data_IF_411496548452
#
_entry.id   IF_411496548452
#
_cell.length_a   1.000
_cell.length_b   1.000
_cell.length_c   1.000
_cell.angle_alpha   90.00
_cell.angle_beta   90.00
_cell.angle_gamma   90.00
#
_symmetry.space_group_name_H-M   'P 1'
#
loop_
_entity.id
_entity.type
_entity.pdbx_description
1 polymer ?
#
# COMPACT_ATOMS: atom_id res chain seq x y z
N UNK A 1 17.17 5.90 21.61
CA UNK A 1 17.08 5.74 20.24
C UNK A 1 15.47 5.50 19.46
N UNK A 2 15.14 6.06 18.61
CA UNK A 2 14.02 6.36 18.00
C UNK A 2 14.12 4.89 17.35
N UNK A 3 13.88 3.59 17.81
CA UNK A 3 13.19 3.01 17.13
C UNK A 3 12.94 2.39 15.53
N UNK A 4 12.24 3.71 15.95
CA UNK A 4 10.94 3.38 14.55
C UNK A 4 11.87 3.60 13.09
N UNK A 5 12.24 4.64 13.57
CA UNK A 5 13.06 5.29 11.49
C UNK A 5 13.81 3.36 11.58
N UNK A 6 14.42 2.58 12.15
CA UNK A 6 15.21 1.54 11.75
C UNK A 6 14.53 0.56 11.34
N UNK A 7 13.06 0.74 11.80
CA UNK A 7 12.20 -0.70 11.53
C UNK A 7 11.13 -0.06 10.06
N UNK A 8 11.20 0.94 9.68
CA UNK A 8 10.83 1.84 8.91
C UNK A 8 11.59 1.55 7.52
N UNK A 9 12.96 1.89 7.75
CA UNK A 9 13.95 1.84 6.40
C UNK A 9 14.43 0.31 6.06
N UNK A 10 14.15 -0.33 7.30
CA UNK A 10 14.17 -2.02 6.98
C UNK A 10 12.76 -2.75 6.44
N UNK A 11 12.19 -2.09 6.60
CA UNK A 11 10.61 -2.28 5.93
C UNK A 11 11.00 -2.29 4.42
N UNK A 12 10.59 -0.73 4.33
CA UNK A 12 10.75 -0.27 2.75
C UNK A 12 12.26 -0.86 2.25
N UNK A 13 13.14 -1.19 2.45
CA UNK A 13 14.36 -2.25 1.88
C UNK A 13 13.57 -3.73 2.02
N UNK A 14 13.04 -4.09 2.33
CA UNK A 14 12.37 -5.88 2.51
C UNK A 14 11.25 -5.36 1.17
N UNK A 15 10.37 -4.94 1.30
CA UNK A 15 9.05 -4.31 0.26
C UNK A 15 9.42 -4.32 -1.08
N UNK A 16 10.81 -4.08 -1.23
CA UNK A 16 11.11 -4.11 -2.89
C UNK A 16 11.56 -5.61 -3.31
N UNK A 17 11.39 -6.71 -2.59
CA UNK A 17 11.08 -7.98 -2.85
C UNK A 17 9.62 -8.02 -3.20
N UNK A 18 9.07 -8.37 -4.54
CA UNK A 18 7.76 -8.44 -4.88
C UNK A 18 6.91 -9.56 -3.76
N UNK A 19 7.30 -10.65 -3.86
CA UNK A 19 6.78 -11.12 -2.98
C UNK A 19 6.35 -11.19 -0.99
N UNK A 20 7.49 -10.80 -0.41
CA UNK A 20 7.66 -9.70 0.12
C UNK A 20 6.13 -8.85 0.57
N UNK A 21 6.43 -7.59 -0.33
CA UNK A 21 5.33 -6.87 -0.34
C UNK A 21 3.82 -7.55 -0.60
N UNK A 22 3.56 -8.51 -1.64
CA UNK A 22 2.32 -8.89 -1.36
C UNK A 22 2.10 -9.48 -0.16
N UNK A 23 2.80 -10.18 0.44
CA UNK A 23 2.34 -10.99 1.96
C UNK A 23 1.89 -10.06 3.13
N UNK A 24 2.75 -8.54 2.65
CA UNK A 24 2.48 -7.43 3.57
C UNK A 24 0.95 -6.96 3.25
N UNK A 25 0.91 -6.94 2.19
CA UNK A 25 -0.44 -6.01 1.55
C UNK A 25 -1.31 -7.18 1.99
N UNK A 26 -1.21 -8.58 2.03
CA UNK A 26 -2.12 -9.68 2.16
C UNK A 26 -2.17 -9.87 4.01
N UNK A 27 -1.38 -9.54 4.59
CA UNK A 27 -1.87 -9.41 5.94
C UNK A 27 -2.42 -7.66 6.71
N UNK A 28 -2.15 -6.94 5.41
CA UNK A 28 -3.03 -5.78 5.90
C UNK A 28 -4.26 -5.56 5.39
N UNK A 29 -4.55 -6.35 4.49
CA UNK A 29 -6.04 -6.46 4.28
C UNK A 29 -6.67 -7.59 5.12
N UNK A 30 -5.98 -8.49 5.40
CA UNK A 30 -6.70 -9.56 6.33
C UNK A 30 -6.75 -8.44 7.88
N UNK A 31 -5.96 -7.79 8.55
CA UNK A 31 -6.42 -7.67 9.88
C UNK A 31 -7.33 -6.36 9.64
N UNK A 32 -7.43 -4.98 8.54
CA UNK A 32 -8.29 -4.24 8.30
C UNK A 32 -10.10 -5.42 8.12
N UNK A 33 -9.95 -6.57 7.77
CA UNK A 33 -11.07 -7.50 7.73
C UNK A 33 -11.98 -7.62 9.22
N UNK A 34 -10.31 -7.77 10.34
CA UNK A 34 -10.86 -8.21 11.57
C UNK A 34 -11.45 -7.13 11.94
N UNK A 35 -10.94 -5.85 12.33
CA UNK A 35 -10.54 -5.00 13.15
C UNK A 35 -11.34 -3.39 12.09
N UNK A 36 -11.49 -3.51 11.20
CA UNK A 36 -12.19 -2.36 10.33
C UNK A 36 -10.86 -1.21 9.89
N UNK A 37 -9.97 -1.39 10.48
CA UNK A 37 -8.93 -0.54 10.49
C UNK A 37 -8.60 0.07 9.16
N UNK A 38 -9.04 0.82 8.37
CA UNK A 38 -8.76 1.20 6.72
C UNK A 38 -7.32 2.28 6.78
N UNK A 39 -7.13 2.83 7.64
CA UNK A 39 -5.89 3.41 7.94
C UNK A 39 -4.70 2.82 7.50
N UNK A 40 -4.69 1.54 8.69
CA UNK A 40 -3.74 0.61 8.23
C UNK A 40 -3.11 -0.23 7.12
N UNK A 41 -4.08 -0.23 6.05
CA UNK A 41 -4.44 -0.96 5.26
C UNK A 41 -3.58 0.23 3.92
N UNK A 42 -4.11 1.74 3.94
CA UNK A 42 -3.69 2.30 3.16
C UNK A 42 -1.96 2.95 3.14
N UNK A 43 -2.14 2.51 4.29
CA UNK A 43 -0.39 2.97 5.06
C UNK A 43 0.30 1.79 4.41
N UNK A 44 0.01 0.79 4.37
CA UNK A 44 0.38 -0.74 3.85
C UNK A 44 0.95 -0.03 2.06
N UNK A 45 -0.37 0.50 1.65
CA UNK A 45 0.25 0.40 -0.10
C UNK A 45 1.09 1.38 -0.08
N UNK A 46 0.86 2.41 0.99
CA UNK A 46 2.04 3.53 0.79
C UNK A 46 3.21 3.48 0.82
N UNK A 47 3.67 2.15 1.96
CA UNK A 47 4.93 1.92 1.84
C UNK A 47 5.00 0.65 0.86
N UNK A 48 5.04 0.26 0.12
CA UNK A 48 4.87 -0.38 -0.53
C UNK A 48 4.79 0.14 -2.04
N UNK A 49 4.07 1.22 -2.64
CA UNK A 49 4.43 2.26 -3.15
C UNK A 49 5.72 2.76 -3.06
N UNK A 50 6.34 3.24 -1.77
CA UNK A 50 7.38 3.83 -1.57
C UNK A 50 8.89 3.00 -1.67
N UNK A 51 8.65 1.88 -1.55
CA UNK A 51 9.72 0.71 -1.51
C UNK A 51 9.83 0.38 -3.12
N UNK A 52 8.66 0.39 -4.14
CA UNK A 52 8.38 0.16 -5.57
C UNK A 52 9.30 1.62 -6.11
N UNK A 53 9.34 2.31 -5.92
CA UNK A 53 9.71 3.55 -6.58
C UNK A 53 8.92 4.70 -6.59
N UNK A 54 8.79 5.32 -5.66
CA UNK A 54 7.79 6.45 -4.93
C UNK A 54 6.41 6.25 -5.89
N UNK A 55 5.54 7.19 -4.97
CA UNK A 55 3.90 7.71 -5.33
C UNK A 55 4.63 8.41 -7.10
N UNK A 56 5.19 9.17 -7.27
CA UNK A 56 5.74 9.59 -8.20
C UNK A 56 5.78 8.50 -10.00
N UNK A 57 6.76 7.55 -9.40
CA UNK A 57 6.47 6.44 -10.39
C UNK A 57 4.77 5.64 -10.69
N UNK A 58 4.35 5.89 -9.25
CA UNK A 58 2.87 4.97 -9.00
C UNK A 58 2.10 5.77 -9.75
N UNK A 59 2.24 7.23 -9.61
CA UNK A 59 1.64 8.10 -10.52
C UNK A 59 1.31 8.17 -12.18
N UNK A 60 3.00 7.84 -12.83
CA UNK A 60 3.07 7.30 -14.21
C UNK A 60 1.92 6.60 -14.69
N UNK A 61 2.31 5.65 -14.24
CA UNK A 61 1.27 3.91 -14.42
C UNK A 61 0.28 4.36 -13.94
N UNK A 62 -0.53 4.57 -13.15
CA UNK A 62 -2.14 4.69 -12.69
C UNK A 62 -2.50 6.22 -13.12
N UNK A 63 -1.93 7.07 -14.09
CA UNK A 63 -2.61 8.23 -13.97
C UNK A 63 -2.95 9.44 -13.54
N UNK A 64 -3.13 8.90 -12.15
CA UNK A 64 -3.41 9.12 -11.03
C UNK A 64 -2.67 11.15 -10.71
N UNK A 65 -3.34 11.52 -10.05
CA UNK A 65 -2.45 13.04 -9.87
C UNK A 65 -1.48 12.54 -8.85
N UNK A 66 -0.61 12.79 -8.33
CA UNK A 66 0.46 13.16 -7.17
C UNK A 66 0.12 13.27 -6.06
N UNK A 67 -0.93 14.19 -5.74
CA UNK A 67 -1.56 15.09 -4.85
C UNK A 67 -2.63 14.39 -4.45
N UNK A 68 -3.08 13.80 -5.34
CA UNK A 68 -4.37 12.64 -5.11
C UNK A 68 -3.70 11.50 -4.19
N UNK A 69 -2.66 11.02 -5.03
CA UNK A 69 -2.31 9.83 -4.46
C UNK A 69 -1.71 10.02 -3.26
N UNK A 70 -1.26 11.23 -2.60
CA UNK A 70 -0.86 11.64 -1.27
C UNK A 70 -1.88 11.35 -0.36
N UNK A 71 -2.99 11.85 -0.59
CA UNK A 71 -4.41 12.45 0.25
C UNK A 71 -5.05 10.52 -0.02
N UNK A 72 -5.00 9.94 -0.80
CA UNK A 72 -5.68 8.81 -0.95
C UNK A 72 -5.30 7.69 0.12
N UNK A 73 -3.67 7.92 0.28
CA UNK A 73 -2.89 7.10 0.72
C UNK A 73 -2.84 7.53 1.91
N UNK A 74 -3.40 8.05 2.94
CA UNK A 74 -2.86 8.89 3.91
C UNK A 74 -4.35 8.63 5.23
N UNK A 75 -3.78 8.54 6.15
CA UNK A 75 -4.43 8.00 7.12
C UNK A 75 -6.39 8.58 7.37
N UNK A 76 -6.45 9.73 6.57
CA UNK A 76 -7.83 10.26 6.26
C UNK A 76 -8.56 9.87 4.50
N UNK A 77 -7.54 8.69 4.29
CA UNK A 77 -7.80 8.31 3.01
C UNK A 77 -9.30 7.56 3.30
N UNK A 78 -9.99 7.62 2.18
CA UNK A 78 -11.36 7.13 2.01
C UNK A 78 -11.50 6.48 -0.13
N UNK A 79 -10.68 5.83 -0.14
CA UNK A 79 -10.94 5.62 -2.19
C UNK A 79 -11.45 4.65 -1.84
N UNK A 80 -12.57 4.75 -2.77
CA UNK A 80 -12.94 3.65 -3.56
C UNK A 80 -12.27 2.51 -3.66
N UNK A 81 -13.54 1.46 -3.79
CA UNK A 81 -12.78 0.07 -4.22
C UNK A 81 -12.08 0.17 -5.70
N UNK A 82 -12.26 1.33 -6.45
CA UNK A 82 -12.02 0.85 -7.93
C UNK A 82 -10.88 1.43 -8.00
N UNK A 83 -10.14 2.57 -7.26
CA UNK A 83 -8.67 3.41 -6.82
C UNK A 83 -7.78 2.34 -6.08
N UNK A 84 -8.44 1.59 -5.43
CA UNK A 84 -7.70 0.51 -4.81
C UNK A 84 -7.05 -0.33 -5.92
N UNK A 85 -8.05 -0.62 -6.57
CA UNK A 85 -7.83 -1.40 -8.04
C UNK A 85 -6.41 -0.89 -8.73
N UNK A 86 -6.92 0.16 -9.15
CA UNK A 86 -6.27 1.27 -9.65
C UNK A 86 -4.60 0.92 -9.35
N UNK A 87 -4.20 1.14 -8.16
CA UNK A 87 -3.14 1.22 -7.54
C UNK A 87 -2.43 0.25 -7.20
N UNK A 88 -3.30 -1.18 -6.78
CA UNK A 88 -2.38 -2.40 -7.03
C UNK A 88 -1.77 -2.49 -8.45
N UNK A 89 -2.70 -2.88 -8.96
CA UNK A 89 -2.44 -2.97 -10.79
C UNK A 89 -1.47 -2.32 -11.07
N UNK A 90 -1.14 -1.14 -10.69
CA UNK A 90 0.38 -0.07 -11.08
C UNK A 90 0.99 -0.75 -10.52
N UNK A 91 1.05 -1.26 -9.27
CA UNK A 91 2.38 -1.58 -8.45
C UNK A 91 2.42 -3.14 -8.51
N UNK A 92 1.62 -3.85 -9.82
CA UNK A 92 1.65 -5.43 -10.18
C UNK A 92 1.26 -6.05 -9.34
N UNK A 93 0.34 -5.73 -8.27
CA UNK A 93 -0.72 -6.67 -7.50
C UNK A 93 -1.80 -6.80 -8.16
N UNK A 94 -3.14 -7.83 -7.42
CA UNK A 94 -4.41 -8.19 -7.93
C UNK A 94 -4.57 -8.37 -6.77
N UNK A 95 -6.16 -8.38 -6.81
CA UNK A 95 -7.17 -8.84 -5.28
C UNK A 95 -7.48 -9.89 -5.55
N UNK A 96 -7.60 -11.40 -4.48
CA UNK A 96 -8.00 -12.14 -4.75
C UNK A 96 -9.11 -12.55 -3.67
N UNK A 97 -10.13 -13.26 -4.12
CA UNK A 97 -11.01 -14.09 -3.03
C UNK A 97 -10.47 -15.46 -2.83
N UNK A 98 -11.15 -15.47 -1.75
CA UNK A 98 -10.32 -16.91 -0.81
C UNK A 98 -11.55 -17.63 -0.41
N UNK A 99 -12.04 -18.72 0.08
CA UNK A 99 -12.73 -19.12 1.00
C UNK A 99 -12.57 -18.77 2.23
N UNK A 100 -13.80 -18.85 2.96
CA UNK A 100 -13.69 -18.39 4.68
C UNK A 100 -13.90 -19.60 5.10
#
# INVERSE_FOLDING_TARGET
MNNTGNYEEWLIKSLKNKKEAATYLQVALEEYQNDNDLESFLLALRYVAEAQGGLGKLSKKTHLNRESLYKTLSSKGNPKLQTIGILLKGLGFEFSIKAA
#
